data_IF_329785895411
#
_entry.id   IF_329785895411
#
_cell.length_a   1.000
_cell.length_b   1.000
_cell.length_c   1.000
_cell.angle_alpha   90.00
_cell.angle_beta   90.00
_cell.angle_gamma   90.00
#
_symmetry.space_group_name_H-M   'P 1'
#
loop_
_entity.id
_entity.type
_entity.pdbx_description
1 polymer ?
#
# COMPACT_ATOMS: atom_id res chain seq x y z
N UNK A 1 21.33 -5.53 3.26
CA UNK A 1 21.71 -3.63 2.97
C UNK A 1 20.58 -2.51 2.43
N UNK A 2 20.73 -3.34 1.24
CA UNK A 2 19.69 -2.71 0.16
C UNK A 2 18.16 -2.01 1.03
N UNK A 3 17.86 -2.39 2.09
CA UNK A 3 16.44 -1.66 2.54
C UNK A 3 17.14 -0.41 3.58
N UNK A 4 18.27 -0.70 4.02
CA UNK A 4 18.58 0.51 4.95
C UNK A 4 19.01 1.81 3.48
N UNK A 5 19.67 1.47 2.46
CA UNK A 5 19.98 2.35 1.79
C UNK A 5 19.15 3.08 0.97
N UNK A 6 18.00 2.28 0.28
CA UNK A 6 16.77 2.66 -0.20
C UNK A 6 16.24 4.04 1.07
N UNK A 7 16.40 2.97 2.32
CA UNK A 7 15.93 3.84 3.29
C UNK A 7 16.07 5.28 3.71
N UNK A 8 17.65 5.47 3.82
CA UNK A 8 18.22 6.88 3.88
C UNK A 8 18.14 7.83 2.41
N UNK A 9 18.08 7.31 1.51
CA UNK A 9 17.98 8.04 0.29
C UNK A 9 16.40 8.30 0.63
N UNK A 10 15.19 7.65 0.67
CA UNK A 10 14.06 7.81 0.63
C UNK A 10 13.56 9.36 1.82
N UNK A 11 13.97 8.76 2.73
CA UNK A 11 13.89 9.82 3.72
C UNK A 11 14.30 11.03 3.32
N UNK A 12 15.65 11.19 2.93
CA UNK A 12 16.27 12.23 2.66
C UNK A 12 15.52 12.75 1.50
N UNK A 13 14.90 12.25 0.89
CA UNK A 13 14.50 13.09 -0.41
C UNK A 13 13.00 13.31 0.04
N UNK A 14 12.22 12.89 1.09
CA UNK A 14 11.09 12.95 1.44
C UNK A 14 11.41 14.55 2.53
N UNK A 15 12.24 14.56 3.57
CA UNK A 15 12.68 15.66 4.41
C UNK A 15 12.96 17.03 3.21
N UNK A 16 13.85 16.66 2.33
CA UNK A 16 13.83 17.87 1.26
C UNK A 16 13.48 18.17 0.78
N UNK A 17 12.28 17.36 0.12
CA UNK A 17 11.45 17.53 -1.02
C UNK A 17 9.99 18.46 -0.43
N UNK A 18 10.02 16.97 0.73
CA UNK A 18 8.33 17.68 1.34
C UNK A 18 8.51 18.43 2.31
N UNK A 19 9.27 17.65 3.52
CA UNK A 19 9.26 18.82 4.95
C UNK A 19 9.32 20.05 5.16
N UNK A 20 11.16 20.45 4.66
CA UNK A 20 11.72 21.48 4.33
C UNK A 20 10.65 22.40 3.84
N UNK A 21 9.80 22.60 2.46
CA UNK A 21 9.07 23.42 2.16
C UNK A 21 8.35 23.70 2.69
N UNK A 22 7.57 22.48 3.25
CA UNK A 22 5.79 22.59 3.92
C UNK A 22 6.28 23.68 5.38
N UNK A 23 7.63 23.22 6.52
CA UNK A 23 8.22 24.00 7.20
C UNK A 23 8.18 26.14 6.78
N UNK A 24 8.97 26.01 6.23
CA UNK A 24 8.67 27.26 5.02
C UNK A 24 8.03 28.09 4.69
N UNK A 25 6.89 27.41 4.21
CA UNK A 25 5.59 28.02 3.74
C UNK A 25 4.81 27.69 5.50
N UNK A 26 4.89 27.64 6.18
CA UNK A 26 4.26 27.92 7.68
C UNK A 26 2.38 26.63 7.16
N UNK A 27 2.70 25.93 6.60
CA UNK A 27 1.21 24.96 6.26
C UNK A 27 1.03 24.11 7.09
N UNK A 28 -0.05 23.72 7.72
CA UNK A 28 -0.22 22.97 8.37
C UNK A 28 0.01 21.51 7.52
N UNK A 29 0.77 20.39 8.29
CA UNK A 29 0.94 19.07 7.91
C UNK A 29 0.24 17.91 8.54
N UNK A 30 -0.31 16.95 8.02
CA UNK A 30 -1.09 15.85 8.56
C UNK A 30 0.42 15.14 8.58
N UNK A 31 0.82 14.64 10.11
CA UNK A 31 2.23 14.35 9.86
C UNK A 31 2.06 12.55 9.60
N UNK A 32 0.49 12.09 10.04
CA UNK A 32 0.15 10.40 10.18
C UNK A 32 0.05 10.08 8.66
N UNK A 33 -0.96 10.88 7.62
CA UNK A 33 -1.01 10.93 6.45
C UNK A 33 0.18 11.06 5.66
N UNK A 34 1.11 11.92 5.85
CA UNK A 34 2.32 11.92 5.36
C UNK A 34 3.07 10.64 5.89
N UNK A 35 3.33 10.07 6.89
CA UNK A 35 4.18 8.75 7.16
C UNK A 35 3.62 7.45 6.53
N UNK A 36 1.46 7.63 6.51
CA UNK A 36 1.66 5.92 5.59
C UNK A 36 1.74 5.99 3.98
N UNK A 37 1.49 7.65 3.53
CA UNK A 37 2.11 7.39 2.36
C UNK A 37 3.43 7.36 2.45
N UNK A 38 4.64 7.54 3.03
CA UNK A 38 5.58 7.44 2.95
C UNK A 38 5.65 5.67 2.99
N UNK A 39 5.70 5.38 4.32
CA UNK A 39 5.79 4.45 4.50
C UNK A 39 5.44 2.94 3.39
N UNK A 40 3.95 3.12 2.75
CA UNK A 40 3.34 2.10 1.93
C UNK A 40 4.01 2.62 0.12
N UNK A 41 4.59 3.81 0.06
CA UNK A 41 5.36 3.91 -1.68
C UNK A 41 6.38 3.13 -1.35
N UNK A 42 7.25 3.36 0.24
CA UNK A 42 8.42 2.53 0.52
C UNK A 42 8.68 1.31 0.46
N UNK A 43 7.90 0.31 1.15
CA UNK A 43 8.20 -0.85 1.25
C UNK A 43 7.46 -1.66 0.12
N UNK A 44 6.55 -0.93 -1.00
CA UNK A 44 6.40 -1.66 -2.26
C UNK A 44 7.60 -1.26 -3.10
N UNK A 45 8.25 -0.40 -3.10
CA UNK A 45 9.37 -0.07 -4.30
C UNK A 45 10.25 -0.88 -3.35
N UNK A 46 11.05 -1.26 -2.15
CA UNK A 46 11.79 -1.93 -1.86
C UNK A 46 11.95 -3.55 -1.75
N UNK A 47 10.36 -4.14 -1.52
CA UNK A 47 9.92 -5.38 -1.28
C UNK A 47 9.70 -6.30 -2.72
N UNK A 48 9.12 -5.02 -3.28
CA UNK A 48 8.27 -5.33 -4.77
C UNK A 48 9.65 -4.54 -6.34
N UNK A 49 10.39 -3.52 -6.03
CA UNK A 49 11.02 -3.28 -7.09
C UNK A 49 10.03 -2.10 -8.30
N UNK A 50 8.74 -2.12 -7.47
CA UNK A 50 7.21 -0.77 -8.19
C UNK A 50 7.37 0.53 -7.54
N UNK A 51 7.56 1.43 -8.30
CA UNK A 51 7.44 2.65 -7.75
C UNK A 51 6.06 2.96 -8.21
N UNK A 52 5.52 3.38 -7.12
CA UNK A 52 4.33 3.58 -7.10
C UNK A 52 3.86 5.30 -7.55
N UNK A 53 3.11 6.02 -7.68
CA UNK A 53 2.47 7.11 -8.30
C UNK A 53 1.67 7.55 -7.05
N UNK A 54 1.62 9.19 -7.03
CA UNK A 54 0.90 9.67 -5.45
C UNK A 54 -0.37 9.12 -5.80
N UNK A 55 -1.09 9.24 -6.83
CA UNK A 55 -2.16 9.14 -6.91
C UNK A 55 -2.95 7.16 -6.53
N UNK A 56 -1.90 6.33 -7.33
CA UNK A 56 -1.87 5.08 -6.52
C UNK A 56 -1.72 4.71 -5.12
N UNK A 57 -0.27 5.67 -4.45
CA UNK A 57 -0.90 5.37 -2.95
C UNK A 57 -1.61 6.02 -2.54
N UNK A 58 -2.45 6.63 -2.48
CA UNK A 58 -3.39 7.45 -2.09
C UNK A 58 -4.53 6.16 -1.90
N UNK A 59 -4.64 5.64 -3.33
CA UNK A 59 -5.88 4.46 -3.84
C UNK A 59 -5.79 3.63 -3.32
N UNK A 60 -4.25 2.79 -2.70
CA UNK A 60 -4.13 1.90 -1.87
C UNK A 60 -4.40 1.72 -0.65
N UNK A 61 -3.72 3.07 -0.23
CA UNK A 61 -4.00 3.26 1.52
C UNK A 61 -5.56 3.50 1.76
N UNK A 62 -6.71 3.98 0.91
CA UNK A 62 -8.28 4.73 1.27
C UNK A 62 -8.65 2.70 1.38
N UNK A 63 -8.10 1.88 0.08
CA UNK A 63 -8.58 0.82 0.28
C UNK A 63 -8.46 -0.62 1.12
N UNK A 64 -6.76 -0.07 1.87
CA UNK A 64 -6.68 -1.02 2.95
C UNK A 64 -7.28 -0.51 3.84
N UNK A 65 -7.80 1.13 4.48
CA UNK A 65 -8.39 1.54 5.57
C UNK A 65 -10.44 1.06 5.45
N UNK A 66 -10.60 0.82 4.12
CA UNK A 66 -12.33 0.25 3.74
C UNK A 66 -11.85 -1.08 4.39
N UNK A 67 -11.04 -1.46 3.67
CA UNK A 67 -10.76 -3.57 4.15
C UNK A 67 -10.27 -3.59 5.56
N UNK A 68 -9.65 -2.75 6.35
CA UNK A 68 -9.50 -2.77 7.71
C UNK A 68 -10.42 -2.44 8.56
N UNK A 69 -11.51 -1.22 8.09
CA UNK A 69 -12.53 -1.21 8.96
C UNK A 69 -13.71 -2.40 8.69
N UNK A 70 -13.76 -2.78 7.36
CA UNK A 70 -14.85 -3.72 6.91
C UNK A 70 -14.27 -4.99 7.37
N UNK A 71 -13.16 -5.56 8.12
CA UNK A 71 -12.71 -6.29 8.66
C UNK A 71 -13.10 -6.39 10.23
N UNK A 72 -12.57 -5.34 10.98
CA UNK A 72 -13.32 -4.75 12.29
C UNK A 72 -14.53 -5.42 12.51
N UNK A 73 -15.71 -4.96 11.57
CA UNK A 73 -16.79 -5.13 11.43
C UNK A 73 -17.75 -6.21 11.34
N UNK A 74 -16.53 -7.75 10.56
CA UNK A 74 -16.71 -8.42 10.24
C UNK A 74 -16.53 -9.72 11.28
N UNK A 75 -15.85 -9.24 12.13
CA UNK A 75 -15.21 -9.97 13.34
C UNK A 75 -16.14 -10.42 14.38
N UNK A 76 -17.59 -9.49 14.11
CA UNK A 76 -18.81 -9.58 14.82
C UNK A 76 -20.17 -10.26 14.30
N UNK A 77 -20.02 -11.09 13.19
CA UNK A 77 -21.26 -11.32 12.15
C UNK A 77 -21.23 -12.68 12.62
N UNK A 78 -22.82 -13.41 12.64
CA UNK A 78 -23.09 -14.60 12.88
C UNK A 78 -23.25 -15.57 11.13
N UNK A 79 -23.65 -16.06 10.96
CA UNK A 79 -23.51 -17.09 9.77
C UNK A 79 -24.71 -16.35 8.67
N UNK A 80 -26.14 -16.21 9.61
CA UNK A 80 -26.92 -15.47 8.63
C UNK A 80 -27.04 -14.08 8.24
N UNK A 81 -26.33 -13.50 8.61
CA UNK A 81 -25.58 -11.84 8.26
C UNK A 81 -24.24 -12.18 7.26
N UNK A 82 -23.83 -12.95 7.13
CA UNK A 82 -23.05 -13.31 6.26
C UNK A 82 -23.25 -13.90 4.40
N UNK A 83 -24.66 -14.06 4.64
CA UNK A 83 -25.77 -14.46 3.58
C UNK A 83 -26.50 -13.46 2.97
N UNK A 84 -26.95 -12.16 4.25
CA UNK A 84 -27.74 -11.20 3.87
C UNK A 84 -26.58 -9.96 3.23
N UNK A 85 -25.16 -10.63 3.96
CA UNK A 85 -24.17 -9.45 3.97
C UNK A 85 -23.94 -8.96 3.11
N UNK A 86 -24.63 -9.35 1.45
CA UNK A 86 -23.95 -9.16 -0.07
C UNK A 86 -25.22 -7.55 0.06
N UNK A 87 -25.91 -7.47 0.56
CA UNK A 87 -26.94 -6.30 0.49
C UNK A 87 -26.66 -5.02 1.12
N UNK A 88 -25.62 -5.32 1.97
CA UNK A 88 -25.35 -3.96 2.97
C UNK A 88 -23.92 -3.02 2.32
N UNK A 89 -24.66 -2.05 2.52
CA UNK A 89 -23.64 -1.29 1.16
C UNK A 89 -21.73 -1.49 1.68
N UNK A 90 -21.77 -1.30 3.14
CA UNK A 90 -20.37 -1.43 4.00
C UNK A 90 -19.28 -2.92 3.02
N UNK A 91 -20.69 -4.05 3.24
CA UNK A 91 -19.96 -5.29 2.28
C UNK A 91 -19.65 -5.27 0.92
N UNK A 92 -20.40 -4.56 0.72
CA UNK A 92 -19.98 -4.62 -1.15
C UNK A 92 -18.77 -3.32 -1.71
N UNK A 93 -18.71 -2.38 -0.45
CA UNK A 93 -17.48 -1.01 -0.67
C UNK A 93 -16.34 -2.02 -0.21
N UNK A 94 -16.44 -2.93 1.01
CA UNK A 94 -15.34 -3.67 1.42
C UNK A 94 -14.37 -5.16 0.15
N UNK A 95 -15.74 -5.26 -0.61
CA UNK A 95 -15.64 -6.36 -1.57
C UNK A 95 -15.32 -5.59 -2.89
N UNK A 96 -15.48 -4.49 -3.18
CA UNK A 96 -14.75 -3.48 -4.33
C UNK A 96 -13.34 -2.51 -3.73
N UNK A 97 -12.96 -2.77 -2.67
CA UNK A 97 -11.91 -2.46 -2.05
C UNK A 97 -10.99 -3.50 -2.24
N UNK A 98 -11.23 -4.69 -2.13
CA UNK A 98 -10.28 -5.33 -2.14
C UNK A 98 -9.97 -5.99 -3.15
N UNK A 99 -10.78 -5.98 -4.02
CA UNK A 99 -10.85 -6.48 -5.42
C UNK A 99 -9.71 -4.88 -6.37
N UNK A 100 -9.76 -3.93 -5.83
CA UNK A 100 -8.84 -2.67 -6.33
C UNK A 100 -6.91 -3.46 -5.80
N UNK A 101 -7.53 -3.58 -4.44
CA UNK A 101 -6.26 -4.57 -3.90
C UNK A 101 -5.42 -5.63 -4.37
N UNK A 102 -6.02 -6.80 -4.74
CA UNK A 102 -6.13 -7.67 -5.56
C UNK A 102 -5.57 -7.22 -6.92
N UNK A 103 -6.04 -6.27 -7.95
CA UNK A 103 -5.49 -5.28 -9.32
C UNK A 103 -3.98 -5.07 -8.72
N UNK A 104 -4.06 -4.23 -7.90
CA UNK A 104 -2.83 -3.63 -7.75
C UNK A 104 -1.44 -5.01 -7.46
N UNK A 105 -2.17 -5.73 -6.47
CA UNK A 105 -0.83 -6.84 -6.64
C UNK A 105 -0.79 -7.75 -7.28
N UNK A 106 -1.70 -7.83 -8.43
CA UNK A 106 -1.65 -8.23 -9.87
C UNK A 106 -0.60 -7.60 -10.89
N UNK A 107 -0.74 -5.94 -10.93
CA UNK A 107 0.22 -5.52 -11.35
C UNK A 107 2.04 -5.52 -10.64
N UNK A 108 1.49 -5.68 -9.51
CA UNK A 108 3.24 -5.62 -8.86
C UNK A 108 3.81 -6.90 -9.25
N UNK A 109 3.07 -8.26 -9.31
CA UNK A 109 3.66 -9.59 -10.19
C UNK A 109 4.09 -9.48 -11.42
N UNK A 110 3.04 -8.47 -12.40
CA UNK A 110 3.49 -8.09 -13.30
C UNK A 110 4.59 -7.80 -14.03
N UNK A 111 5.03 -6.54 -13.23
CA UNK A 111 5.79 -5.86 -13.02
C UNK A 111 7.37 -6.46 -12.71
N UNK A 112 7.27 -7.19 -11.63
CA UNK A 112 8.43 -8.02 -11.28
C UNK A 112 8.62 -8.88 -12.79
N UNK A 113 7.97 -9.87 -12.64
CA UNK A 113 7.84 -10.50 -13.96
C UNK A 113 8.33 -10.10 -15.23
N UNK A 114 7.75 -9.15 -15.41
CA UNK A 114 9.06 -8.13 -16.71
C UNK A 114 10.39 -8.22 -16.58
N UNK A 115 10.72 -7.65 -15.18
CA UNK A 115 12.23 -7.43 -14.98
C UNK A 115 12.38 -8.34 -13.28
N UNK A 116 12.82 -9.41 -13.52
CA UNK A 116 13.22 -10.16 -12.36
C UNK A 116 14.49 -10.26 -12.40
N UNK A 117 15.52 -9.94 -13.10
CA UNK A 117 16.86 -9.79 -12.71
C UNK A 117 17.54 -8.77 -11.57
N UNK A 118 16.73 -7.41 -11.50
CA UNK A 118 17.52 -6.49 -10.57
C UNK A 118 16.75 -6.76 -9.12
N UNK A 119 15.82 -8.04 -8.54
CA UNK A 119 15.25 -8.07 -7.83
C UNK A 119 15.38 -9.32 -6.55
N UNK A 120 16.69 -9.51 -6.87
CA UNK A 120 17.19 -10.81 -6.05
C UNK A 120 17.17 -10.68 -4.34
N UNK A 121 16.65 -11.48 -3.86
CA UNK A 121 16.84 -11.41 -2.36
C UNK A 121 15.71 -10.42 -2.09
N UNK A 122 14.52 -9.88 -2.59
CA UNK A 122 13.41 -9.43 -1.90
C UNK A 122 12.03 -10.25 -1.88
N UNK A 123 11.20 -9.63 -1.47
CA UNK A 123 10.15 -10.27 -0.93
C UNK A 123 9.42 -11.15 -1.86
N UNK A 124 9.27 -10.50 -2.99
CA UNK A 124 8.44 -11.12 -4.65
C UNK A 124 9.83 -12.08 -5.10
N UNK A 125 10.78 -12.02 -4.89
CA UNK A 125 11.71 -13.01 -5.70
C UNK A 125 11.62 -14.31 -4.52
N UNK A 126 11.23 -14.47 -3.35
CA UNK A 126 10.87 -15.43 -2.50
C UNK A 126 9.85 -15.93 -2.56
N UNK A 127 8.45 -15.32 -3.10
CA UNK A 127 7.13 -15.93 -3.49
C UNK A 127 7.13 -16.29 -5.09
N UNK A 128 8.17 -15.47 -5.93
CA UNK A 128 8.04 -16.32 -7.18
C UNK A 128 8.95 -18.07 -7.17
N UNK A 129 10.11 -17.96 -6.33
CA UNK A 129 11.03 -19.22 -6.28
C UNK A 129 9.80 -20.04 -5.19
N UNK A 130 8.95 -19.91 -4.55
CA UNK A 130 7.81 -21.09 -3.91
C UNK A 130 6.84 -21.78 -4.55
N UNK A 131 7.33 -21.63 -6.47
CA UNK A 131 5.89 -22.26 -7.35
C UNK A 131 6.94 -23.23 -7.82
#
# INVERSE_FOLDING_TARGET
ERMLDLCRVRVGEWITGTLEPLVESGEVFDVALGMKRFTTAFIVEAAFGYSMMEEEVDSVLECFEICCAGYVSKLSLSLPRLLLGRMHPGVRRTEQAASKLQSFASRLLKSYRENPESLDGTVIALIDADK
#
